data_IF_167925240790
#
_entry.id   IF_167925240790
#
_cell.length_a   1.000
_cell.length_b   1.000
_cell.length_c   1.000
_cell.angle_alpha   90.00
_cell.angle_beta   90.00
_cell.angle_gamma   90.00
#
_symmetry.space_group_name_H-M   'P 1'
#
loop_
_entity.id
_entity.type
_entity.pdbx_description
1 polymer ?
#
# COMPACT_ATOMS: atom_id res chain seq x y z
N UNK A 1 -30.47 -7.74 -11.72
CA UNK A 1 -29.97 -6.68 -12.09
C UNK A 1 -28.81 -6.21 -11.22
N UNK A 2 -27.17 -6.58 -11.47
CA UNK A 2 -26.24 -6.46 -10.55
C UNK A 2 -25.55 -5.04 -10.71
N UNK A 3 -25.66 -4.62 -9.47
CA UNK A 3 -24.83 -3.33 -9.44
C UNK A 3 -23.91 -4.09 -8.39
N UNK A 4 -22.90 -5.03 -8.71
CA UNK A 4 -21.25 -5.32 -7.93
C UNK A 4 -20.81 -4.04 -7.66
N UNK A 5 -21.25 -3.23 -6.95
CA UNK A 5 -20.80 -2.13 -5.94
C UNK A 5 -19.10 -2.52 -5.60
N UNK A 6 -17.97 -2.71 -5.93
CA UNK A 6 -16.57 -3.73 -5.38
C UNK A 6 -16.20 -2.54 -4.15
N UNK A 7 -17.07 -1.52 -3.97
CA UNK A 7 -16.26 0.08 -3.02
C UNK A 7 -17.54 0.15 -1.91
N UNK A 8 -17.68 -0.88 -1.47
CA UNK A 8 -19.18 -0.62 -0.62
C UNK A 8 -18.76 -1.44 0.73
N UNK A 9 -17.86 -1.54 1.70
CA UNK A 9 -17.57 -2.44 2.70
C UNK A 9 -18.79 -3.02 2.97
N UNK A 10 -18.75 -4.40 3.26
CA UNK A 10 -20.02 -5.11 3.87
C UNK A 10 -20.70 -4.99 4.76
N UNK A 11 -19.91 -4.00 5.83
CA UNK A 11 -20.20 -3.47 6.91
C UNK A 11 -20.89 -2.72 6.94
N UNK A 12 -20.53 -1.41 6.28
CA UNK A 12 -21.37 -0.61 5.59
C UNK A 12 -22.63 -0.75 5.37
N UNK A 13 -22.55 -1.61 4.32
CA UNK A 13 -23.79 -2.34 3.29
C UNK A 13 -25.20 -3.05 4.52
N UNK A 14 -24.20 -3.31 5.68
CA UNK A 14 -25.11 -4.25 6.72
C UNK A 14 -25.75 -3.22 7.49
N UNK A 15 -24.81 -2.25 7.72
CA UNK A 15 -25.92 -0.97 8.56
C UNK A 15 -26.28 0.14 8.28
N UNK A 16 -26.05 -0.08 6.67
CA UNK A 16 -27.49 1.26 5.78
C UNK A 16 -28.54 0.27 5.94
N UNK A 17 -28.31 -1.53 5.80
CA UNK A 17 -29.87 -2.01 6.03
C UNK A 17 -30.78 -1.82 7.34
N UNK A 18 -29.93 -1.84 8.58
CA UNK A 18 -30.12 -1.41 9.84
C UNK A 18 -30.58 0.04 10.14
N UNK A 19 -30.69 0.93 9.38
CA UNK A 19 -31.07 2.17 9.72
C UNK A 19 -30.30 2.64 10.58
N UNK A 20 -29.53 2.33 11.13
CA UNK A 20 -28.09 3.13 11.70
C UNK A 20 -27.15 3.74 11.62
N UNK A 21 -27.79 4.93 11.05
CA UNK A 21 -26.78 5.92 10.25
C UNK A 21 -25.62 6.74 10.74
N UNK A 22 -25.03 6.59 12.05
CA UNK A 22 -24.40 6.80 13.26
C UNK A 22 -23.26 5.52 12.88
N UNK A 23 -23.47 4.12 13.00
CA UNK A 23 -22.58 2.97 13.20
C UNK A 23 -22.05 2.81 11.57
N UNK A 24 -22.78 3.56 10.59
CA UNK A 24 -21.46 3.67 8.63
C UNK A 24 -20.51 4.59 9.00
N UNK A 25 -20.92 5.77 9.63
CA UNK A 25 -19.39 6.72 10.08
C UNK A 25 -18.58 6.08 11.06
N UNK A 26 -18.95 5.21 11.79
CA UNK A 26 -17.88 4.96 12.82
C UNK A 26 -17.37 3.92 12.05
N UNK A 27 -17.95 2.87 11.44
CA UNK A 27 -16.96 1.91 10.49
C UNK A 27 -16.09 3.26 9.30
N UNK A 28 -16.33 3.61 8.91
CA UNK A 28 -15.86 4.51 8.14
C UNK A 28 -14.21 5.07 8.82
N UNK A 29 -14.73 5.80 10.01
CA UNK A 29 -13.78 6.32 10.55
C UNK A 29 -12.62 5.42 10.80
N UNK A 30 -12.82 3.98 11.53
CA UNK A 30 -12.40 2.87 11.82
C UNK A 30 -11.33 2.55 10.26
N UNK A 31 -12.03 2.48 9.53
CA UNK A 31 -11.09 1.83 8.16
C UNK A 31 -10.20 2.92 7.25
N UNK A 32 -10.61 4.16 7.56
CA UNK A 32 -9.61 5.44 7.45
C UNK A 32 -8.97 5.34 8.16
N UNK A 33 -8.48 4.82 9.76
CA UNK A 33 -7.55 4.52 10.63
C UNK A 33 -6.84 3.69 10.24
N UNK A 34 -7.23 2.32 10.27
CA UNK A 34 -6.85 1.22 9.74
C UNK A 34 -6.09 1.00 8.69
N UNK A 35 -6.55 1.85 7.47
CA UNK A 35 -5.94 1.96 6.01
C UNK A 35 -4.32 2.83 6.49
N UNK A 36 -4.24 4.02 7.28
CA UNK A 36 -3.47 4.97 7.54
C UNK A 36 -2.39 4.60 8.27
N UNK A 37 -2.96 3.77 8.90
CA UNK A 37 -1.61 2.84 9.80
C UNK A 37 -0.87 2.02 9.28
N UNK A 38 -1.93 1.12 8.26
CA UNK A 38 -0.66 -0.11 7.68
C UNK A 38 -0.07 0.78 6.63
N UNK A 39 -0.43 2.07 6.17
CA UNK A 39 0.45 2.65 4.89
C UNK A 39 1.92 3.12 5.52
N UNK A 40 1.67 3.22 6.83
CA UNK A 40 2.58 4.10 7.39
C UNK A 40 3.56 2.98 7.76
N UNK A 41 3.47 1.62 8.06
CA UNK A 41 4.11 0.77 8.42
C UNK A 41 4.33 0.36 7.10
N UNK A 42 4.45 0.02 5.80
CA UNK A 42 4.26 -0.25 4.47
C UNK A 42 5.57 0.21 4.07
N UNK A 43 5.20 1.90 4.32
CA UNK A 43 6.44 2.74 3.92
C UNK A 43 7.59 3.06 4.80
N UNK A 44 7.63 2.69 6.36
CA UNK A 44 8.64 2.59 6.53
C UNK A 44 9.41 1.07 6.74
N UNK A 45 9.11 0.31 6.28
CA UNK A 45 9.62 -1.09 5.56
C UNK A 45 10.12 -1.10 4.37
N UNK A 46 9.40 -0.67 2.95
CA UNK A 46 9.93 0.02 2.13
C UNK A 46 11.38 0.74 2.13
N UNK A 47 10.99 2.24 2.89
CA UNK A 47 12.40 2.84 3.17
C UNK A 47 13.60 2.05 3.40
N UNK A 48 13.38 0.98 4.11
CA UNK A 48 14.21 0.31 5.27
C UNK A 48 15.23 -0.94 3.76
N UNK A 49 14.67 -1.48 3.25
CA UNK A 49 14.70 -1.78 2.33
C UNK A 49 15.46 -1.36 1.12
N UNK A 50 15.04 0.07 0.86
CA UNK A 50 15.28 0.64 -0.13
C UNK A 50 17.26 1.36 0.49
N UNK A 51 16.86 1.18 1.46
CA UNK A 51 18.13 1.75 2.31
C UNK A 51 19.10 0.94 2.18
N UNK A 52 18.62 -0.70 2.25
CA UNK A 52 19.74 -1.55 2.35
C UNK A 52 20.15 -1.85 1.03
N UNK A 53 19.55 -1.88 -0.34
CA UNK A 53 19.77 -1.86 -1.62
C UNK A 53 20.39 -0.41 -2.19
N UNK A 54 20.48 0.57 -1.21
CA UNK A 54 21.16 1.16 -1.83
C UNK A 54 22.35 1.22 -1.29
N UNK A 55 22.78 1.15 0.48
CA UNK A 55 24.36 0.51 0.71
C UNK A 55 24.91 -0.99 -0.04
N UNK A 56 24.10 -1.97 -0.55
CA UNK A 56 24.70 -2.62 -1.17
C UNK A 56 25.16 -2.12 -2.72
N UNK A 57 24.77 -0.76 -3.14
CA UNK A 57 25.38 -0.47 -4.45
C UNK A 57 24.51 -0.92 -5.43
N UNK A 58 23.78 -1.29 -4.98
CA UNK A 58 22.25 -1.85 -6.30
C UNK A 58 20.62 -0.85 -6.48
N UNK A 59 20.88 -0.12 -5.78
CA UNK A 59 19.98 1.39 -5.56
C UNK A 59 21.11 2.55 -6.14
N UNK A 60 20.13 3.58 -6.57
CA UNK A 60 20.91 4.96 -6.71
C UNK A 60 21.25 5.40 -5.22
N UNK A 61 22.64 5.58 -5.38
CA UNK A 61 23.44 6.39 -4.22
C UNK A 61 22.37 8.07 -3.37
N UNK A 62 21.93 8.63 -3.77
CA UNK A 62 20.95 9.47 -3.28
C UNK A 62 20.18 8.67 -2.37
N UNK A 63 19.78 7.51 -2.45
CA UNK A 63 18.46 6.76 -0.93
C UNK A 63 19.54 6.31 -0.22
N UNK A 64 20.73 6.65 0.16
CA UNK A 64 21.70 6.39 1.13
C UNK A 64 21.63 7.67 2.14
N UNK A 65 21.42 8.85 1.49
CA UNK A 65 21.27 10.25 2.63
C UNK A 65 20.09 9.86 3.42
N UNK A 66 20.65 9.81 4.75
CA UNK A 66 19.41 9.58 5.56
C UNK A 66 19.84 11.06 6.59
N UNK A 67 18.52 11.26 6.77
CA UNK A 67 17.97 12.92 7.99
C UNK A 67 18.62 12.02 9.32
N UNK A 68 18.97 13.47 10.34
CA UNK A 68 18.92 12.79 11.66
C UNK A 68 17.63 12.41 12.28
N UNK A 69 16.54 11.88 11.53
CA UNK A 69 15.55 11.59 12.16
C UNK A 69 15.19 9.79 11.38
N UNK A 70 16.67 9.07 10.56
CA UNK A 70 16.62 8.20 10.18
C UNK A 70 15.28 8.16 8.83
N UNK A 71 14.92 8.70 8.55
CA UNK A 71 13.97 9.61 7.14
C UNK A 71 15.07 9.53 6.13
N UNK A 72 14.66 8.99 5.19
CA UNK A 72 15.04 9.21 3.40
C UNK A 72 13.98 9.98 2.98
N UNK A 73 14.23 11.55 2.82
CA UNK A 73 13.24 12.60 2.17
C UNK A 73 13.37 11.89 0.95
N UNK A 74 14.31 11.58 -0.12
CA UNK A 74 14.04 11.46 -1.54
C UNK A 74 13.30 9.96 -1.61
N UNK A 75 13.36 9.58 -0.43
CA UNK A 75 12.36 7.76 -0.58
C UNK A 75 10.70 8.78 -0.50
N UNK A 76 10.76 9.67 0.62
CA UNK A 76 8.75 9.85 0.65
C UNK A 76 8.61 10.95 -0.63
N UNK A 77 9.63 11.58 -1.24
CA UNK A 77 9.08 12.49 -2.23
C UNK A 77 8.58 11.54 -3.94
N UNK A 78 9.56 10.48 -3.76
CA UNK A 78 9.64 9.29 -4.84
C UNK A 78 8.26 8.76 -4.83
N UNK A 79 7.72 8.51 -3.58
CA UNK A 79 6.35 7.84 -2.86
C UNK A 79 5.49 8.76 -3.39
N UNK A 80 5.50 9.79 -2.90
CA UNK A 80 4.42 10.78 -3.09
C UNK A 80 4.00 11.32 -4.41
N UNK A 81 5.12 11.58 -5.55
CA UNK A 81 5.31 11.47 -6.77
C UNK A 81 4.19 10.37 -7.24
N UNK A 82 4.90 8.91 -7.04
CA UNK A 82 4.20 7.72 -7.56
C UNK A 82 2.55 8.18 -7.27
N UNK A 83 2.35 8.29 -5.43
CA UNK A 83 1.07 8.41 -5.43
C UNK A 83 0.35 9.34 -5.95
N UNK A 84 0.38 10.13 -6.34
CA UNK A 84 0.27 11.58 -7.40
C UNK A 84 -0.54 11.09 -8.93
N UNK A 85 1.01 10.60 -9.36
CA UNK A 85 0.67 9.73 -10.70
C UNK A 85 -0.69 8.73 -11.22
N UNK A 86 -0.41 7.92 -9.86
CA UNK A 86 -1.40 6.72 -9.32
C UNK A 86 -3.03 7.56 -9.26
N UNK A 87 -2.71 8.62 -8.81
CA UNK A 87 -4.06 9.30 -8.13
C UNK A 87 -4.76 9.96 -9.23
N UNK A 88 -3.85 10.56 -10.45
CA UNK A 88 -4.24 11.13 -11.70
C UNK A 88 -4.34 10.20 -13.02
N UNK A 89 -3.87 8.62 -12.95
CA UNK A 89 -4.39 7.86 -13.57
C UNK A 89 -5.72 7.31 -12.62
N UNK A 90 -6.32 7.66 -11.75
CA UNK A 90 -7.68 7.09 -11.72
C UNK A 90 -8.76 7.58 -12.19
N UNK A 91 -8.71 9.15 -12.65
CA UNK A 91 -9.42 10.06 -13.70
C UNK A 91 -9.81 9.59 -15.10
N UNK A 92 -8.85 8.36 -15.62
CA UNK A 92 -8.99 8.19 -16.64
C UNK A 92 -9.61 6.75 -17.36
N UNK A 93 -8.88 5.95 -16.48
CA UNK A 93 -9.91 4.27 -16.42
C UNK A 93 -10.16 3.40 -14.94
N UNK A 94 -10.91 3.89 -14.02
CA UNK A 94 -10.91 3.50 -12.42
C UNK A 94 -10.81 2.15 -12.18
N UNK A 95 -11.67 1.58 -13.49
CA UNK A 95 -11.79 -0.18 -13.02
C UNK A 95 -10.75 -0.89 -13.53
N UNK A 96 -10.34 -0.79 -14.62
CA UNK A 96 -9.10 -1.50 -15.52
C UNK A 96 -7.89 -0.96 -14.27
N UNK A 97 -8.07 -0.21 -14.09
CA UNK A 97 -6.33 0.46 -13.31
C UNK A 97 -6.10 -0.25 -12.18
N UNK A 98 -7.49 -0.16 -11.55
CA UNK A 98 -7.60 -0.71 -9.85
C UNK A 98 -7.24 -1.81 -10.09
N UNK A 99 -8.04 -3.09 -11.30
CA UNK A 99 -7.59 -4.20 -11.06
C UNK A 99 -6.37 -4.98 -11.28
N UNK A 100 -5.23 -4.00 -12.63
CA UNK A 100 -4.04 -4.18 -12.76
C UNK A 100 -2.80 -3.72 -11.56
N UNK A 101 -3.73 -2.64 -10.96
CA UNK A 101 -3.11 -2.60 -9.25
C UNK A 101 -2.89 -4.26 -8.67
N UNK A 102 -4.25 -4.25 -8.23
CA UNK A 102 -4.65 -5.17 -7.47
C UNK A 102 -3.79 -6.80 -7.67
N UNK A 103 -3.93 -6.99 -9.00
CA UNK A 103 -3.46 -8.21 -9.73
C UNK A 103 -1.56 -8.28 -8.85
N UNK A 104 -0.94 -6.81 -9.61
CA UNK A 104 0.03 -6.96 -9.33
C UNK A 104 0.49 -7.18 -8.27
N UNK A 105 0.04 -6.38 -6.64
CA UNK A 105 0.35 -6.52 -5.80
C UNK A 105 0.00 -7.69 -4.79
N UNK A 106 -0.73 -8.87 -5.52
CA UNK A 106 -0.85 -9.90 -5.22
C UNK A 106 0.67 -10.50 -5.75
N UNK A 107 0.46 -10.73 -6.78
CA UNK A 107 1.98 -11.43 -7.51
C UNK A 107 3.17 -11.16 -6.68
N UNK A 108 3.77 -9.85 -6.45
CA UNK A 108 4.43 -9.16 -5.77
C UNK A 108 4.42 -9.63 -4.33
N UNK A 109 3.34 -10.18 -3.82
CA UNK A 109 3.53 -10.85 -2.35
C UNK A 109 3.77 -11.96 -2.38
N UNK A 110 3.57 -12.99 -3.66
CA UNK A 110 3.84 -14.38 -4.01
C UNK A 110 4.87 -14.21 -3.88
N UNK A 111 5.78 -13.65 -4.53
CA UNK A 111 7.17 -13.27 -4.86
C UNK A 111 8.17 -12.95 -3.50
N UNK A 112 7.74 -12.22 -2.40
CA UNK A 112 8.33 -11.87 -1.68
C UNK A 112 8.14 -13.11 -0.81
N UNK A 113 7.02 -14.05 -0.56
CA UNK A 113 7.24 -15.73 0.54
C UNK A 113 8.08 -16.08 -0.43
N UNK A 114 8.04 -16.43 -1.57
CA UNK A 114 8.75 -17.14 -2.31
C UNK A 114 10.06 -16.84 -1.83
N UNK A 115 11.11 -15.55 -2.01
CA UNK A 115 11.53 -14.98 -1.64
C UNK A 115 12.42 -15.79 -0.54
N UNK A 116 11.50 -15.19 0.64
CA UNK A 116 11.71 -15.77 2.29
C UNK A 116 11.71 -17.38 2.62
N UNK A 117 11.03 -18.53 1.87
CA UNK A 117 11.02 -19.45 1.95
C UNK A 117 12.27 -19.89 1.18
N UNK A 118 12.77 -19.51 -0.27
CA UNK A 118 14.12 -19.89 -0.43
C UNK A 118 15.24 -19.23 0.46
N UNK A 119 14.99 -17.95 1.15
CA UNK A 119 16.11 -17.59 1.69
C UNK A 119 16.65 -18.61 2.88
N UNK A 120 15.04 -18.41 3.53
CA UNK A 120 15.03 -19.82 4.90
C UNK A 120 15.77 -21.04 4.33
N UNK A 121 15.51 -21.63 3.26
CA UNK A 121 15.94 -22.98 2.87
C UNK A 121 17.60 -22.72 2.93
N UNK A 122 17.83 -21.62 2.45
CA UNK A 122 19.40 -21.65 2.01
C UNK A 122 20.14 -21.08 3.49
N UNK A 123 19.63 -20.67 4.72
CA UNK A 123 19.79 -20.79 6.19
C UNK A 123 19.97 -22.41 6.79
N UNK A 124 19.43 -23.50 6.19
CA UNK A 124 19.32 -24.84 7.07
C UNK A 124 21.15 -25.32 5.85
#
# INVERSE_FOLDING_TARGET
>A
MMLKNVAVSPFTHVFVKSDIKLAVHIMNAVILTTILSAGNSALYVCTRILYALAHEGKALKYFTYVTRHSILIWYLVFTAFVSKVLFGLSFIGNKIIYLWLGNITGVMGFIAWFGILLAHWSFR
#
